data_IF_840178419063
#
_entry.id   IF_840178419063
#
_cell.length_a   1.000
_cell.length_b   1.000
_cell.length_c   1.000
_cell.angle_alpha   90.00
_cell.angle_beta   90.00
_cell.angle_gamma   90.00
#
_symmetry.space_group_name_H-M   'P 1'
#
loop_
_entity.id
_entity.type
_entity.pdbx_description
1 polymer ?
#
# COMPACT_ATOMS: atom_id res chain seq x y z
N UNK A 1 70.23 -38.95 23.10
CA UNK A 1 69.77 -38.78 22.06
C UNK A 1 68.61 -38.08 22.46
N UNK A 2 67.92 -36.40 22.39
CA UNK A 2 67.11 -36.41 22.80
C UNK A 2 65.96 -36.06 21.62
N UNK A 3 64.87 -36.60 21.57
CA UNK A 3 63.93 -36.21 20.41
C UNK A 3 63.36 -34.88 21.10
N UNK A 4 63.33 -34.04 19.94
CA UNK A 4 62.04 -33.06 20.14
C UNK A 4 60.90 -33.20 19.27
N UNK A 5 60.03 -33.10 20.48
CA UNK A 5 57.98 -32.69 20.49
C UNK A 5 57.98 -31.94 19.93
N UNK A 6 57.22 -32.04 18.94
CA UNK A 6 56.47 -30.87 18.06
C UNK A 6 55.13 -30.98 19.16
N UNK A 7 54.82 -29.18 19.15
CA UNK A 7 53.48 -29.01 19.74
C UNK A 7 52.41 -28.45 18.44
N UNK A 8 51.82 -29.44 17.98
CA UNK A 8 51.02 -28.69 16.96
C UNK A 8 49.65 -27.65 17.70
N UNK A 9 49.69 -26.84 17.71
CA UNK A 9 49.13 -25.59 17.70
C UNK A 9 47.37 -25.54 17.13
N UNK A 10 46.15 -26.28 17.32
CA UNK A 10 44.78 -26.12 16.29
C UNK A 10 44.85 -24.66 16.71
N UNK A 11 44.63 -23.89 15.64
CA UNK A 11 44.03 -22.17 15.48
C UNK A 11 42.73 -22.72 15.08
N UNK A 12 41.88 -22.50 16.36
CA UNK A 12 40.38 -22.82 16.48
C UNK A 12 40.04 -21.48 15.23
N UNK A 13 39.36 -21.68 14.31
CA UNK A 13 38.51 -20.52 13.32
C UNK A 13 36.92 -20.55 14.07
N UNK A 14 36.63 -18.81 14.80
CA UNK A 14 35.93 -19.20 15.13
C UNK A 14 34.54 -18.37 13.88
N UNK A 15 33.90 -18.74 13.10
CA UNK A 15 33.34 -18.40 12.30
C UNK A 15 32.06 -17.50 13.35
N UNK A 16 32.06 -16.23 13.62
CA UNK A 16 30.95 -15.41 14.09
C UNK A 16 29.74 -15.11 12.45
N UNK A 17 29.18 -16.23 12.68
CA UNK A 17 27.80 -15.51 11.91
C UNK A 17 26.84 -14.49 12.25
N UNK A 18 27.25 -13.14 11.03
CA UNK A 18 26.21 -12.18 11.61
C UNK A 18 25.27 -12.21 11.07
N UNK A 19 24.02 -12.71 12.38
CA UNK A 19 22.72 -13.07 12.22
C UNK A 19 22.18 -11.51 11.72
N UNK A 20 22.17 -11.02 10.34
CA UNK A 20 21.02 -10.34 9.07
C UNK A 20 19.88 -10.30 10.04
N UNK A 21 19.14 -9.15 10.96
CA UNK A 21 17.97 -8.72 11.76
C UNK A 21 17.09 -8.84 10.28
N UNK A 22 16.07 -9.73 10.07
CA UNK A 22 14.90 -9.46 9.36
C UNK A 22 14.55 -7.95 9.54
N UNK A 23 14.15 -7.25 8.19
CA UNK A 23 13.78 -5.88 8.90
C UNK A 23 12.11 -6.86 9.26
N UNK A 24 11.98 -5.89 10.63
CA UNK A 24 10.81 -5.63 11.27
C UNK A 24 9.70 -5.51 10.35
N UNK A 25 8.32 -6.33 10.93
CA UNK A 25 7.15 -5.80 9.87
C UNK A 25 7.21 -4.05 9.90
N UNK A 26 7.23 -3.69 8.77
CA UNK A 26 6.68 -2.28 8.46
C UNK A 26 5.18 -1.80 8.60
N UNK A 27 4.89 -1.03 9.41
CA UNK A 27 2.94 -0.53 9.01
C UNK A 27 2.89 0.92 9.13
N UNK A 28 2.58 1.31 7.96
CA UNK A 28 2.00 2.42 7.85
C UNK A 28 0.24 2.38 7.63
N UNK A 29 -0.19 3.93 7.84
CA UNK A 29 -1.41 4.47 7.93
C UNK A 29 -1.72 5.49 7.25
N UNK A 30 -3.13 5.59 7.05
CA UNK A 30 -3.62 7.15 6.24
C UNK A 30 -5.05 7.21 6.95
N UNK A 31 -4.85 8.49 7.01
CA UNK A 31 -6.22 8.98 7.08
C UNK A 31 -6.95 9.54 5.94
N UNK A 32 -7.93 9.04 5.45
CA UNK A 32 -8.43 9.59 4.09
C UNK A 32 -9.57 10.78 4.43
N UNK A 33 -9.54 12.21 3.37
CA UNK A 33 -10.63 12.65 3.75
C UNK A 33 -10.78 13.51 2.43
N UNK A 34 -11.77 14.52 1.71
CA UNK A 34 -12.20 14.84 0.98
C UNK A 34 -10.54 15.94 0.63
N UNK A 35 -10.33 16.12 -0.85
CA UNK A 35 -9.50 16.45 -1.21
C UNK A 35 -9.82 18.96 -0.78
N UNK A 36 -8.89 18.70 -0.27
CA UNK A 36 -8.77 20.35 0.05
C UNK A 36 -8.59 21.61 -1.39
N UNK A 37 -8.34 21.33 -2.54
CA UNK A 37 -7.64 22.08 -3.33
C UNK A 37 -8.56 21.42 -4.53
N UNK A 38 -8.89 21.68 -5.28
CA UNK A 38 -9.66 21.80 -7.00
C UNK A 38 -8.30 21.50 -7.73
N UNK A 39 -8.61 20.42 -8.63
CA UNK A 39 -7.87 19.79 -9.67
C UNK A 39 -8.83 18.95 -10.61
N UNK A 40 -7.91 18.85 -11.91
CA UNK A 40 -8.65 18.06 -12.26
C UNK A 40 -9.17 16.42 -12.33
N UNK A 41 -9.83 16.16 -12.42
CA UNK A 41 -10.44 14.79 -11.54
C UNK A 41 -10.53 14.79 -10.70
N UNK A 42 -11.28 15.93 -9.49
CA UNK A 42 -10.97 15.95 -8.18
C UNK A 42 -12.00 16.63 -7.50
N UNK A 43 -13.06 15.96 -6.54
CA UNK A 43 -14.31 16.12 -5.95
C UNK A 43 -13.91 16.54 -4.81
N UNK A 44 -13.80 18.31 -4.18
CA UNK A 44 -13.68 18.76 -3.04
C UNK A 44 -14.66 18.75 -1.64
N UNK A 45 -15.74 18.94 -2.22
CA UNK A 45 -16.94 18.70 -1.75
C UNK A 45 -17.44 17.01 -1.19
N UNK A 46 -16.62 16.44 -1.13
CA UNK A 46 -16.78 14.77 -0.58
C UNK A 46 -16.82 14.62 0.73
N UNK A 47 -17.73 13.95 1.18
CA UNK A 47 -17.91 13.60 2.90
C UNK A 47 -17.03 12.17 2.77
N UNK A 48 -16.94 11.83 1.88
CA UNK A 48 -15.92 10.51 2.27
C UNK A 48 -14.76 10.36 3.22
N UNK A 49 -14.94 9.70 4.05
CA UNK A 49 -13.76 9.69 5.26
C UNK A 49 -12.98 8.13 5.38
N UNK A 50 -11.96 8.09 5.02
CA UNK A 50 -11.80 6.15 5.68
C UNK A 50 -10.53 6.51 6.02
N UNK A 51 -10.26 5.29 6.76
CA UNK A 51 -8.73 4.83 7.70
C UNK A 51 -8.22 3.78 6.71
N UNK A 52 -7.07 3.57 6.47
CA UNK A 52 -5.91 2.86 6.13
C UNK A 52 -4.80 2.29 6.85
N UNK A 53 -4.85 0.66 6.52
CA UNK A 53 -3.31 0.29 7.34
C UNK A 53 -2.92 -0.61 6.43
N UNK A 54 -1.01 -0.60 6.17
CA UNK A 54 -0.39 -1.37 5.44
C UNK A 54 0.23 -2.10 6.28
N UNK A 55 0.61 -2.98 6.16
CA UNK A 55 1.54 -3.70 6.77
C UNK A 55 2.57 -4.46 5.81
N UNK A 56 3.50 -4.48 5.72
CA UNK A 56 4.56 -5.10 5.59
C UNK A 56 5.37 -6.06 6.02
N UNK A 57 5.07 -7.46 5.78
CA UNK A 57 5.27 -8.27 6.36
C UNK A 57 6.68 -9.02 6.37
N UNK A 58 7.46 -9.57 7.24
CA UNK A 58 8.96 -10.21 7.51
C UNK A 58 9.03 -11.23 6.02
N UNK A 59 7.93 -11.73 6.13
CA UNK A 59 7.69 -13.09 4.60
C UNK A 59 7.55 -12.38 3.44
N UNK A 60 7.72 -11.31 3.21
CA UNK A 60 7.55 -10.37 1.96
C UNK A 60 6.33 -10.20 1.20
N UNK A 61 5.56 -10.16 2.10
CA UNK A 61 3.98 -9.69 1.37
C UNK A 61 3.85 -8.47 2.07
N UNK A 62 2.88 -7.68 1.33
CA UNK A 62 2.03 -6.33 2.27
C UNK A 62 0.71 -6.70 2.11
N UNK A 63 -0.30 -6.51 2.99
CA UNK A 63 -1.44 -6.23 3.24
C UNK A 63 -1.47 -5.06 3.94
N UNK A 64 -2.72 -4.47 2.76
CA UNK A 64 -3.27 -3.34 2.72
C UNK A 64 -5.01 -3.57 3.15
N UNK A 65 -5.12 -2.85 3.75
CA UNK A 65 -6.90 -2.84 4.25
C UNK A 65 -7.18 -1.08 4.36
N UNK A 66 -8.70 -1.13 3.95
CA UNK A 66 -9.29 -0.24 4.09
C UNK A 66 -10.87 -0.01 4.73
N UNK A 67 -10.70 1.35 5.41
CA UNK A 67 -12.85 1.00 6.00
C UNK A 67 -13.23 2.33 5.43
N UNK A 68 -14.27 2.73 4.89
CA UNK A 68 -14.85 4.14 4.54
C UNK A 68 -16.26 4.11 4.88
N UNK A 69 -16.09 5.57 5.54
CA UNK A 69 -17.67 6.14 5.31
C UNK A 69 -18.07 6.68 4.83
N UNK A 70 -19.42 7.14 4.31
CA UNK A 70 -19.76 8.26 3.60
C UNK A 70 -20.23 8.48 2.51
N UNK A 71 -20.20 6.66 1.73
CA UNK A 71 -20.37 6.23 0.71
C UNK A 71 -21.43 6.53 0.05
N UNK A 72 -22.12 6.35 -0.86
CA UNK A 72 -23.42 6.64 -1.36
C UNK A 72 -23.95 5.05 -1.34
N UNK A 73 -25.80 4.70 -0.47
CA UNK A 73 -25.46 3.21 -0.41
C UNK A 73 -25.61 2.42 -1.62
N UNK A 74 -25.24 1.14 -1.35
CA UNK A 74 -25.20 0.36 -2.55
C UNK A 74 -23.96 1.05 -3.75
N UNK A 75 -23.19 1.89 -3.81
CA UNK A 75 -22.40 2.21 -4.46
C UNK A 75 -20.67 1.11 -4.38
N UNK A 76 -20.08 1.28 -5.40
CA UNK A 76 -18.71 0.81 -5.35
C UNK A 76 -17.59 1.39 -5.67
N UNK A 77 -16.71 1.31 -5.67
CA UNK A 77 -15.79 2.56 -5.55
C UNK A 77 -14.10 1.97 -5.57
N UNK A 78 -13.50 2.14 -6.38
CA UNK A 78 -11.91 1.85 -5.97
C UNK A 78 -11.29 2.20 -5.50
N UNK A 79 -10.33 1.89 -5.04
CA UNK A 79 -9.11 2.37 -4.23
C UNK A 79 -7.91 2.08 -4.85
N UNK A 80 -6.84 3.01 -4.82
CA UNK A 80 -5.59 2.80 -5.55
C UNK A 80 -4.53 3.32 -4.63
N UNK A 81 -3.40 2.66 -4.35
CA UNK A 81 -1.99 3.54 -4.33
C UNK A 81 -1.59 4.41 -5.35
N UNK A 82 -1.42 5.67 -5.18
CA UNK A 82 -0.85 6.58 -5.85
C UNK A 82 0.86 6.85 -5.58
N UNK A 83 1.38 7.63 -6.54
CA UNK A 83 2.60 7.77 -6.39
C UNK A 83 2.66 9.34 -5.79
N UNK A 84 3.23 9.46 -4.82
CA UNK A 84 3.37 11.09 -4.12
C UNK A 84 2.37 11.27 -3.56
N UNK A 85 2.43 12.72 -2.88
CA UNK A 85 0.97 12.94 -1.82
C UNK A 85 -0.12 13.19 -2.72
N UNK A 86 -1.17 13.61 -1.38
CA UNK A 86 -2.37 13.76 -1.97
C UNK A 86 -2.31 15.19 -2.83
N UNK A 87 -1.35 16.04 -2.54
CA UNK A 87 -1.45 17.29 -3.10
C UNK A 87 -0.33 17.37 -4.39
N UNK A 88 -0.07 15.99 -4.76
CA UNK A 88 1.01 15.66 -6.36
C UNK A 88 0.18 15.49 -7.35
N UNK A 89 -1.16 15.08 -7.13
CA UNK A 89 -2.06 14.14 -8.01
C UNK A 89 -1.41 13.85 -9.09
N UNK A 90 -0.37 12.58 -8.03
CA UNK A 90 0.73 12.08 -9.61
C UNK A 90 -0.78 10.49 -10.06
N UNK A 91 0.10 9.48 -10.72
CA UNK A 91 -1.11 8.39 -11.16
C UNK A 91 -1.03 7.20 -10.47
N UNK A 92 -1.42 6.58 -10.71
CA UNK A 92 -1.03 4.88 -9.75
C UNK A 92 0.12 4.84 -9.29
N UNK A 93 0.10 3.81 -8.50
CA UNK A 93 1.67 3.44 -8.12
C UNK A 93 1.46 2.05 -8.92
N UNK A 94 2.43 1.72 -9.44
CA UNK A 94 2.79 1.02 -10.42
C UNK A 94 4.59 -0.03 -10.15
N UNK A 95 4.33 -1.69 -10.20
CA UNK A 95 5.36 -2.65 -9.85
C UNK A 95 6.00 -2.00 -10.58
N UNK A 96 6.14 -1.92 -12.47
CA UNK A 96 6.57 -1.64 -13.32
C UNK A 96 5.54 -0.25 -13.75
N UNK A 97 6.79 0.77 -13.95
CA UNK A 97 6.16 2.15 -14.23
C UNK A 97 7.49 2.59 -15.32
N UNK A 98 6.98 2.71 -16.70
CA UNK A 98 5.84 3.04 -17.17
C UNK A 98 4.68 1.39 -17.39
N UNK A 99 3.70 1.32 -17.28
CA UNK A 99 3.54 0.24 -17.34
C UNK A 99 1.60 0.12 -17.88
N UNK A 100 1.13 -1.03 -18.01
CA UNK A 100 -0.62 -1.74 -17.86
C UNK A 100 -1.35 -1.15 -16.55
N UNK A 101 -2.27 -0.33 -16.63
CA UNK A 101 -3.36 -0.27 -15.31
C UNK A 101 -3.95 -1.57 -15.18
N UNK A 102 -3.59 -2.73 -14.54
CA UNK A 102 -4.29 -4.03 -14.26
C UNK A 102 -3.79 -4.20 -12.60
N UNK A 103 -4.26 -5.13 -12.02
CA UNK A 103 -4.18 -5.32 -10.54
C UNK A 103 -2.60 -6.21 -10.61
N UNK A 104 -2.34 -7.06 -11.24
CA UNK A 104 -0.93 -7.33 -11.60
C UNK A 104 0.27 -6.31 -11.67
N UNK A 105 0.14 -5.17 -11.81
CA UNK A 105 0.61 -4.18 -11.68
C UNK A 105 0.64 -2.75 -10.68
N UNK A 106 -0.51 -2.63 -10.57
CA UNK A 106 -1.65 -1.87 -9.77
C UNK A 106 -1.84 -2.55 -7.84
N UNK A 107 -2.12 -1.71 -6.80
CA UNK A 107 -2.60 -2.04 -6.24
C UNK A 107 -3.66 -1.89 -5.86
N UNK A 108 -4.72 -2.34 -5.90
CA UNK A 108 -6.27 -2.23 -6.13
C UNK A 108 -7.43 -2.94 -4.90
N UNK A 109 -8.31 -1.99 -4.52
CA UNK A 109 -9.39 -2.82 -3.24
C UNK A 109 -10.59 -2.36 -4.10
N UNK A 110 -11.74 -2.63 -3.97
CA UNK A 110 -12.64 -2.57 -4.30
C UNK A 110 -13.60 -2.29 -2.93
N UNK A 111 -14.38 -1.27 -2.46
CA UNK A 111 -15.42 -1.05 -1.45
C UNK A 111 -16.81 -1.16 -2.47
N UNK A 112 -17.21 -1.69 -1.74
CA UNK A 112 -19.04 -2.25 -2.15
C UNK A 112 -19.75 -1.81 -0.75
N UNK A 113 -20.26 -0.44 -1.26
CA UNK A 113 -21.00 0.50 0.10
C UNK A 113 -22.44 -0.04 0.73
N UNK A 114 -22.36 -0.36 1.64
CA UNK A 114 -23.30 -1.38 2.25
C UNK A 114 -24.66 -0.21 2.50
N UNK A 115 -25.90 -0.59 3.22
CA UNK A 115 -26.85 0.33 3.12
C UNK A 115 -26.87 1.96 3.73
N UNK A 116 -25.85 1.83 4.91
CA UNK A 116 -25.46 2.73 5.89
C UNK A 116 -24.39 3.48 5.48
N UNK A 117 -23.93 3.25 3.99
CA UNK A 117 -22.78 4.25 2.79
C UNK A 117 -21.39 3.86 3.88
N UNK A 118 -21.03 2.79 3.80
CA UNK A 118 -20.32 1.79 4.89
C UNK A 118 -18.77 0.71 4.00
N UNK A 119 -18.02 0.90 3.38
CA UNK A 119 -17.11 -0.55 3.37
C UNK A 119 -16.36 -0.85 3.65
N UNK A 120 -16.13 -1.67 3.69
CA UNK A 120 -14.47 -2.16 3.86
C UNK A 120 -13.97 -3.41 2.77
N UNK A 121 -12.47 -3.15 2.85
CA UNK A 121 -12.17 -4.29 1.64
C UNK A 121 -10.69 -4.19 2.36
N UNK A 122 -9.81 -5.35 2.34
CA UNK A 122 -8.95 -6.04 2.20
C UNK A 122 -7.76 -6.83 1.52
N UNK A 123 -6.43 -6.41 0.47
CA UNK A 123 -6.29 -6.90 -0.50
C UNK A 123 -4.59 -7.07 0.27
N UNK A 124 -4.10 -8.70 0.09
CA UNK A 124 -2.41 -8.96 -0.16
C UNK A 124 -1.82 -8.35 -1.45
N UNK A 125 -1.29 -8.49 -1.51
CA UNK A 125 0.08 -7.75 -2.48
C UNK A 125 1.15 -8.20 -2.60
N UNK A 126 2.44 -7.75 -3.63
CA UNK A 126 3.52 -8.30 -3.38
C UNK A 126 4.36 -6.88 -2.57
N UNK A 127 5.63 -6.35 -2.52
CA UNK A 127 5.69 -5.74 -1.29
C UNK A 127 6.16 -4.48 -2.45
N UNK A 128 5.73 -3.72 -1.90
CA UNK A 128 6.39 -2.32 -2.51
C UNK A 128 7.24 -1.41 -1.05
N UNK A 129 7.72 -0.75 -1.39
CA UNK A 129 8.27 0.23 -1.28
C UNK A 129 7.95 1.32 0.01
N UNK A 130 7.85 1.13 1.28
CA UNK A 130 6.70 2.26 2.33
C UNK A 130 7.59 3.75 2.44
N UNK A 131 8.61 3.57 2.06
CA UNK A 131 9.43 4.64 2.92
C UNK A 131 9.56 5.72 1.58
N UNK A 132 8.82 5.52 0.33
CA UNK A 132 8.61 6.44 -0.75
C UNK A 132 7.48 7.07 -0.45
N UNK A 133 7.22 8.43 -0.81
CA UNK A 133 5.98 9.21 -0.59
C UNK A 133 4.66 8.52 -1.50
N UNK A 134 3.72 7.62 -0.62
CA UNK A 134 2.94 7.34 -1.33
C UNK A 134 1.37 7.70 -1.09
N UNK A 135 0.20 7.88 -1.59
CA UNK A 135 -1.00 8.22 -0.57
C UNK A 135 -2.02 7.16 -1.17
N UNK A 136 -2.93 7.04 -0.29
CA UNK A 136 -4.50 6.46 -1.11
C UNK A 136 -5.41 7.10 -1.58
N UNK A 137 -5.90 6.61 -2.51
CA UNK A 137 -7.20 7.55 -3.37
C UNK A 137 -8.37 6.81 -3.65
N UNK A 138 -9.60 7.55 -3.25
CA UNK A 138 -10.46 6.21 -3.39
C UNK A 138 -11.20 7.43 -4.75
N UNK A 139 -11.85 6.40 -5.59
CA UNK A 139 -12.24 7.00 -6.68
C UNK A 139 -13.87 6.77 -6.72
N UNK A 140 -14.61 7.57 -7.51
CA UNK A 140 -15.95 7.68 -7.56
C UNK A 140 -16.69 6.33 -8.02
N UNK A 141 -15.65 5.73 -9.01
CA UNK A 141 -16.46 4.29 -9.90
C UNK A 141 -15.62 3.45 -9.70
N UNK A 142 -15.91 2.12 -9.47
CA UNK A 142 -15.33 0.87 -9.25
C UNK A 142 -13.86 0.52 -10.02
N UNK A 143 -13.39 -0.23 -9.99
CA UNK A 143 -12.01 -0.56 -10.98
C UNK A 143 -12.86 -1.22 -12.32
N UNK A 144 -12.32 -1.20 -13.22
CA UNK A 144 -12.09 -1.44 -14.37
C UNK A 144 -12.40 -2.88 -15.01
N UNK A 145 -12.61 -3.64 -14.02
CA UNK A 145 -12.47 -5.08 -14.08
C UNK A 145 -13.19 -5.64 -13.44
N UNK A 146 -14.44 -5.21 -12.31
CA UNK A 146 -15.47 -5.87 -11.76
C UNK A 146 -16.64 -6.09 -12.49
N UNK A 147 -16.66 -5.91 -14.29
CA UNK A 147 -17.69 -5.90 -14.54
C UNK A 147 -18.17 -5.33 -15.96
N UNK A 148 -18.91 -6.41 -16.70
CA UNK A 148 -19.39 -5.40 -17.24
C UNK A 148 -19.84 -3.91 -17.43
N UNK A 149 -18.83 -3.20 -18.02
CA UNK A 149 -19.51 -1.53 -18.61
C UNK A 149 -18.66 -1.37 -17.31
N UNK A 150 -17.73 -1.89 -16.67
CA UNK A 150 -16.60 -1.01 -15.72
C UNK A 150 -15.78 -0.05 -16.52
N UNK A 151 -15.65 1.20 -16.37
CA UNK A 151 -14.82 1.75 -17.13
C UNK A 151 -13.68 2.66 -16.19
N UNK A 152 -12.83 3.24 -16.74
CA UNK A 152 -12.27 4.05 -15.78
C UNK A 152 -11.95 4.64 -14.21
N UNK A 153 -11.80 4.28 -13.58
CA UNK A 153 -12.61 4.86 -11.60
C UNK A 153 -12.88 6.10 -11.25
N UNK A 154 -12.79 6.83 -12.71
CA UNK A 154 -13.56 8.24 -12.35
C UNK A 154 -13.04 9.45 -11.38
N UNK A 155 -13.65 10.37 -10.98
CA UNK A 155 -12.65 11.58 -10.16
C UNK A 155 -12.33 10.77 -8.61
N UNK A 156 -11.60 11.61 -8.30
CA UNK A 156 -11.03 11.38 -7.13
C UNK A 156 -11.56 11.59 -5.97
N UNK A 157 -12.32 11.19 -5.18
CA UNK A 157 -13.19 11.88 -4.03
C UNK A 157 -12.67 11.70 -2.63
N UNK A 158 -11.71 10.89 -2.34
CA UNK A 158 -11.13 11.11 -1.40
C UNK A 158 -9.33 10.99 -1.34
N UNK A 159 -8.46 11.52 -0.25
CA UNK A 159 -7.39 11.10 -0.73
C UNK A 159 -6.53 11.06 1.29
N UNK A 160 -5.58 10.14 1.46
CA UNK A 160 -4.59 10.10 2.70
C UNK A 160 -3.45 9.95 2.20
N UNK A 161 -2.44 10.47 2.85
CA UNK A 161 -0.68 9.97 2.50
C UNK A 161 -0.63 8.69 3.40
N UNK A 162 0.29 8.13 3.09
CA UNK A 162 0.85 6.83 3.76
C UNK A 162 1.78 6.82 4.29
N UNK A 163 2.04 7.42 5.81
CA UNK A 163 2.69 7.45 6.63
C UNK A 163 3.57 6.50 7.40
N UNK A 164 4.31 5.88 7.51
CA UNK A 164 4.87 4.85 8.46
C UNK A 164 4.60 5.37 9.91
N UNK A 165 3.93 4.19 10.88
CA UNK A 165 4.10 4.67 12.21
C UNK A 165 5.54 4.31 12.74
N UNK A 166 6.41 5.60 13.55
CA UNK A 166 7.33 5.29 14.14
C UNK A 166 7.94 4.38 15.32
#
# INVERSE_FOLDING_TARGET
MLRPTILAALAALTFTVAATASPGAQVARAELGAYTTAHTGVVTDSTVTADAHVVATSDGRTILRVTAEGLAPGGSYAVHVHFGACTDYLGHFQYQHPGAATRDNEVWLDLDANAAGRASDQVQVAPFNLDQSLSLVIHQHSNPDTGPGAGPPGPRIACGNLELNA
#
